data_IF_957928225143
#
_entry.id   IF_957928225143
#
_cell.length_a   1.000
_cell.length_b   1.000
_cell.length_c   1.000
_cell.angle_alpha   90.00
_cell.angle_beta   90.00
_cell.angle_gamma   90.00
#
_symmetry.space_group_name_H-M   'P 1'
#
loop_
_entity.id
_entity.type
_entity.pdbx_description
1 polymer ?
#
# COMPACT_ATOMS: atom_id res chain seq x y z
N UNK A 1 11.58 -1.10 63.53
CA UNK A 1 11.07 -1.12 62.43
C UNK A 1 10.91 -1.75 61.04
N UNK A 2 9.59 -2.41 60.98
CA UNK A 2 8.90 -2.98 60.38
C UNK A 2 9.14 -3.25 58.55
N UNK A 3 9.93 -4.03 58.56
CA UNK A 3 9.91 -4.33 56.68
C UNK A 3 8.96 -5.25 56.86
N UNK A 4 8.18 -3.94 56.28
CA UNK A 4 6.76 -5.44 55.39
C UNK A 4 7.16 -6.20 54.20
N UNK A 5 7.83 -7.58 54.36
CA UNK A 5 7.96 -8.84 53.93
C UNK A 5 6.79 -8.38 52.93
N UNK A 6 6.81 -8.01 51.52
CA UNK A 6 6.05 -8.46 50.43
C UNK A 6 6.14 -9.85 50.24
N UNK A 7 5.48 -10.79 50.42
CA UNK A 7 5.28 -12.31 50.27
C UNK A 7 6.06 -12.50 49.37
N UNK A 8 6.76 -13.52 48.80
CA UNK A 8 7.24 -13.55 47.24
C UNK A 8 5.84 -13.89 46.49
N UNK A 9 5.07 -14.60 46.85
CA UNK A 9 3.51 -14.81 46.26
C UNK A 9 3.36 -14.01 45.69
N UNK A 10 2.83 -12.94 45.76
CA UNK A 10 2.42 -11.29 45.34
C UNK A 10 3.45 -10.74 44.41
N UNK A 11 4.37 -10.97 44.61
CA UNK A 11 5.44 -10.42 43.87
C UNK A 11 5.24 -11.39 42.53
N UNK A 12 5.44 -12.73 43.01
CA UNK A 12 5.07 -13.65 41.32
C UNK A 12 4.14 -13.45 40.78
N UNK A 13 2.81 -13.17 41.09
CA UNK A 13 1.00 -13.00 40.94
C UNK A 13 1.03 -11.55 39.82
N UNK A 14 2.00 -10.91 40.08
CA UNK A 14 1.81 -9.24 39.59
C UNK A 14 2.86 -9.39 38.21
N UNK A 15 4.34 -10.65 38.49
CA UNK A 15 4.70 -10.78 36.89
C UNK A 15 3.91 -11.61 36.02
N UNK A 16 3.51 -12.93 36.83
CA UNK A 16 2.55 -13.16 35.54
C UNK A 16 1.62 -12.71 35.33
N UNK A 17 0.60 -11.78 35.95
CA UNK A 17 -0.01 -10.83 35.21
C UNK A 17 0.56 -10.03 34.51
N UNK A 18 2.11 -9.36 34.14
CA UNK A 18 2.67 -8.45 33.59
C UNK A 18 2.46 -9.67 32.11
N UNK A 19 2.86 -10.70 32.27
CA UNK A 19 3.67 -11.75 31.49
C UNK A 19 2.47 -11.97 30.43
N UNK A 20 1.20 -12.21 31.29
CA UNK A 20 0.27 -12.49 30.93
C UNK A 20 -0.39 -11.03 29.70
N UNK A 21 -0.51 -10.10 30.22
CA UNK A 21 -1.11 -9.02 30.03
C UNK A 21 -0.12 -8.33 28.85
N UNK A 22 1.17 -8.10 28.46
CA UNK A 22 2.10 -8.39 27.37
C UNK A 22 1.70 -9.63 26.10
N UNK A 23 1.35 -10.88 26.53
CA UNK A 23 1.15 -11.44 25.82
C UNK A 23 -0.33 -11.26 25.06
N UNK A 24 -0.79 -10.70 25.79
CA UNK A 24 -2.43 -10.24 25.49
C UNK A 24 -2.43 -9.20 24.57
N UNK A 25 -1.47 -8.18 24.91
CA UNK A 25 -1.10 -6.73 23.86
C UNK A 25 -0.32 -7.45 22.82
N UNK A 26 0.76 -8.87 22.77
CA UNK A 26 1.24 -9.14 21.07
C UNK A 26 0.24 -9.50 20.31
N UNK A 27 -1.21 -10.04 20.69
CA UNK A 27 -2.32 -10.82 20.12
C UNK A 27 -2.39 -9.79 19.46
N UNK A 28 -2.72 -8.51 19.99
CA UNK A 28 -3.73 -7.45 19.25
C UNK A 28 -2.54 -6.94 18.35
N UNK A 29 -1.45 -7.00 17.89
CA UNK A 29 -0.61 -6.35 16.72
C UNK A 29 -1.68 -6.46 15.96
N UNK A 30 -1.98 -5.13 15.66
CA UNK A 30 -3.13 -5.21 14.24
C UNK A 30 -2.54 -5.76 13.33
N UNK A 31 -3.38 -7.60 12.96
CA UNK A 31 -2.78 -7.56 11.83
C UNK A 31 -2.98 -6.99 10.83
N UNK A 32 -2.59 -5.94 10.04
CA UNK A 32 -2.73 -5.33 9.07
C UNK A 32 -2.96 -6.19 8.32
N UNK A 33 -4.23 -6.32 7.51
CA UNK A 33 -4.85 -7.33 6.61
C UNK A 33 -3.54 -7.48 5.42
N UNK A 34 -3.35 -8.38 4.56
CA UNK A 34 -2.21 -8.22 3.46
C UNK A 34 -3.39 -7.17 2.37
N UNK A 35 -4.12 -7.37 2.58
CA UNK A 35 -5.17 -6.06 1.37
C UNK A 35 -4.61 -4.64 1.87
N UNK A 36 -4.88 -4.26 3.02
CA UNK A 36 -4.13 -3.00 3.33
C UNK A 36 -2.80 -2.50 2.86
N UNK A 37 -2.31 -3.73 3.13
CA UNK A 37 -0.39 -3.25 2.85
C UNK A 37 -0.27 -2.97 0.96
N UNK A 38 -0.63 -4.03 0.24
CA UNK A 38 -0.57 -3.62 -0.93
C UNK A 38 -1.09 -2.41 -1.45
N UNK A 39 -2.62 -2.03 -1.10
CA UNK A 39 -3.32 -0.71 -1.46
C UNK A 39 -2.19 0.24 -0.54
N UNK A 40 -1.56 0.35 0.13
CA UNK A 40 -0.87 1.63 0.44
C UNK A 40 0.55 1.35 -0.70
N UNK A 41 1.02 0.03 -0.73
CA UNK A 41 1.86 0.31 -1.61
C UNK A 41 1.76 0.43 -3.31
N UNK A 42 0.59 0.61 -3.83
CA UNK A 42 -0.19 0.94 -4.95
C UNK A 42 0.06 2.41 -4.99
N UNK A 43 -0.63 2.95 -4.10
CA UNK A 43 -1.11 4.57 -3.51
C UNK A 43 0.70 5.11 -3.73
N UNK A 44 1.66 4.54 -2.75
CA UNK A 44 2.78 5.24 -2.99
C UNK A 44 3.60 5.02 -4.56
N UNK A 45 3.06 4.12 -5.33
CA UNK A 45 3.98 3.71 -6.62
C UNK A 45 3.20 4.89 -7.24
N UNK A 46 1.74 5.06 -7.66
CA UNK A 46 1.17 5.81 -8.04
C UNK A 46 1.66 7.27 -7.78
N UNK A 47 1.64 7.85 -6.75
CA UNK A 47 2.58 9.52 -6.26
C UNK A 47 3.76 9.19 -7.25
N UNK A 48 4.43 8.06 -6.97
CA UNK A 48 6.05 8.65 -7.37
C UNK A 48 5.91 7.87 -8.92
N UNK A 49 4.92 7.83 -9.58
CA UNK A 49 4.81 7.30 -11.05
C UNK A 49 4.54 9.07 -11.47
N UNK A 50 3.38 9.89 -10.77
CA UNK A 50 2.96 11.21 -10.84
C UNK A 50 4.18 12.03 -11.39
N UNK A 51 5.49 12.15 -10.12
CA UNK A 51 6.58 12.67 -9.81
C UNK A 51 7.50 12.53 -11.23
N UNK A 52 7.57 11.81 -11.75
CA UNK A 52 8.38 10.76 -13.00
C UNK A 52 7.64 11.39 -13.72
N UNK A 53 6.28 11.30 -13.92
CA UNK A 53 5.81 11.95 -15.22
C UNK A 53 5.75 13.06 -15.37
N UNK A 54 6.10 14.34 -14.43
CA UNK A 54 5.82 15.60 -14.14
C UNK A 54 7.17 16.13 -14.26
N UNK A 55 8.40 15.35 -13.96
CA UNK A 55 9.53 15.83 -14.27
C UNK A 55 10.38 15.37 -15.65
N UNK A 56 9.48 14.98 -16.57
CA UNK A 56 9.66 14.29 -17.44
C UNK A 56 10.80 12.74 -17.93
N UNK A 57 11.10 12.25 -16.61
CA UNK A 57 11.53 11.21 -16.51
C UNK A 57 10.90 9.65 -17.32
N UNK A 58 10.52 9.62 -18.43
CA UNK A 58 9.47 8.78 -18.53
C UNK A 58 9.90 7.21 -18.76
N UNK A 59 11.22 7.05 -18.83
CA UNK A 59 11.95 5.42 -18.80
C UNK A 59 12.03 5.35 -17.14
N UNK A 60 11.95 5.65 -16.16
CA UNK A 60 11.74 5.66 -14.47
C UNK A 60 10.10 5.64 -14.76
N UNK A 61 9.59 5.95 -15.05
CA UNK A 61 7.77 6.23 -14.86
C UNK A 61 7.30 4.82 -15.51
N UNK A 62 8.15 4.15 -16.65
CA UNK A 62 7.94 2.97 -16.93
C UNK A 62 8.13 1.56 -15.87
N UNK A 63 9.44 1.69 -15.38
CA UNK A 63 9.52 0.72 -14.29
C UNK A 63 8.34 1.07 -13.49
N UNK A 64 8.17 2.06 -13.01
CA UNK A 64 7.54 2.51 -11.64
C UNK A 64 5.69 2.33 -12.40
N UNK A 65 5.51 1.83 -13.49
CA UNK A 65 4.32 1.33 -13.57
C UNK A 65 4.04 0.12 -13.34
N UNK A 66 5.24 -0.76 -14.34
CA UNK A 66 5.54 -2.19 -14.00
C UNK A 66 5.27 -2.67 -12.44
N UNK A 67 6.11 -1.99 -11.59
CA UNK A 67 5.73 -2.15 -9.73
C UNK A 67 4.58 -2.13 -9.36
N UNK A 68 3.93 -1.24 -10.36
CA UNK A 68 1.89 -0.31 -9.70
C UNK A 68 1.82 -2.43 -10.18
N UNK A 69 1.36 -2.63 -11.34
CA UNK A 69 1.22 -3.79 -12.01
C UNK A 69 1.19 -4.89 -11.41
N UNK A 70 3.01 -5.55 -11.02
CA UNK A 70 2.76 -6.77 -10.20
C UNK A 70 1.95 -6.16 -9.14
N UNK A 71 1.90 -5.29 -8.14
CA UNK A 71 1.64 -4.63 -6.49
C UNK A 71 0.10 -5.37 -6.94
N UNK A 72 -0.67 -4.68 -8.25
CA UNK A 72 -2.19 -4.92 -8.39
C UNK A 72 -2.45 -6.45 -8.48
N UNK A 73 -1.68 -7.01 -9.62
CA UNK A 73 -1.72 -8.40 -9.23
C UNK A 73 -1.85 -9.65 -8.06
N UNK A 74 -1.00 -9.09 -7.62
CA UNK A 74 -0.78 -9.97 -5.86
C UNK A 74 -2.04 -9.41 -5.27
N UNK A 75 -2.89 -7.72 -5.04
CA UNK A 75 -3.65 -7.48 -4.68
C UNK A 75 -5.25 -8.36 -4.98
N UNK A 76 -5.17 -8.38 -6.61
CA UNK A 76 -6.43 -9.13 -7.17
C UNK A 76 -6.11 -10.69 -6.39
N UNK A 77 -5.12 -11.45 -6.55
CA UNK A 77 -4.83 -12.65 -5.62
C UNK A 77 -5.43 -12.89 -4.65
N UNK A 78 -5.32 -11.65 -3.82
CA UNK A 78 -5.39 -11.40 -2.53
C UNK A 78 -6.86 -11.19 -1.93
N UNK A 79 -7.47 -10.19 -2.71
CA UNK A 79 -9.02 -10.43 -2.97
C UNK A 79 -10.27 -11.55 -3.06
N UNK A 80 -9.72 -12.19 -4.14
CA UNK A 80 -10.71 -13.54 -4.91
C UNK A 80 -11.50 -13.02 -5.43
N UNK A 81 -11.81 -11.53 -5.69
CA UNK A 81 -12.76 -10.75 -6.11
C UNK A 81 -12.79 -11.35 -7.77
N UNK A 82 -12.98 -12.23 -8.26
CA UNK A 82 -13.41 -12.23 -9.44
C UNK A 82 -14.09 -10.78 -10.76
N UNK A 83 -14.67 -9.89 -9.71
CA UNK A 83 -15.24 -9.02 -9.88
C UNK A 83 -14.22 -7.69 -10.61
N UNK A 84 -13.83 -7.29 -11.81
CA UNK A 84 -13.78 -5.92 -12.21
C UNK A 84 -13.09 -5.05 -11.74
N UNK A 85 -12.32 -5.21 -10.87
CA UNK A 85 -11.12 -3.71 -10.36
C UNK A 85 -10.27 -3.80 -11.60
N UNK A 86 -11.05 -4.10 -13.07
CA UNK A 86 -10.44 -3.45 -14.42
C UNK A 86 -9.16 -3.14 -14.64
N UNK A 87 -8.36 -4.38 -14.37
CA UNK A 87 -7.40 -4.51 -15.89
C UNK A 87 -7.31 -3.41 -16.81
N UNK A 88 -8.72 -3.03 -17.42
CA UNK A 88 -8.50 -2.06 -18.06
C UNK A 88 -8.03 -0.26 -17.61
N UNK A 89 -8.14 -0.27 -16.24
CA UNK A 89 -7.65 0.84 -16.15
C UNK A 89 -6.43 0.96 -15.81
N UNK A 90 -6.06 0.17 -15.26
CA UNK A 90 -4.14 0.20 -15.39
C UNK A 90 -3.86 -0.46 -17.04
N UNK A 91 -4.28 -1.14 -17.78
CA UNK A 91 -3.79 -1.16 -19.22
C UNK A 91 -3.97 0.19 -19.48
N UNK A 92 -5.43 0.79 -19.39
CA UNK A 92 -5.18 1.79 -20.14
C UNK A 92 -3.83 3.37 -19.82
N UNK A 93 -3.57 3.27 -18.24
CA UNK A 93 -2.43 3.87 -17.71
C UNK A 93 -1.30 3.83 -18.48
N UNK A 94 -1.20 2.30 -18.15
CA UNK A 94 0.52 1.87 -18.72
C UNK A 94 0.31 2.05 -20.47
N UNK A 95 -0.78 2.07 -21.28
CA UNK A 95 -1.15 2.13 -22.79
C UNK A 95 -0.64 3.87 -22.76
N UNK A 96 -0.81 4.38 -21.52
CA UNK A 96 -1.16 6.14 -22.06
C UNK A 96 0.88 6.40 -21.55
N UNK A 97 1.14 6.02 -20.53
CA UNK A 97 2.62 5.62 -19.92
C UNK A 97 3.30 5.24 -21.10
N UNK A 98 3.20 4.30 -21.94
CA UNK A 98 3.94 3.92 -23.30
C UNK A 98 3.43 5.01 -24.35
N UNK A 99 2.76 5.57 -24.17
CA UNK A 99 2.40 6.59 -25.55
C UNK A 99 3.49 7.64 -25.41
N UNK A 100 3.77 8.27 -24.14
CA UNK A 100 4.57 9.39 -23.38
C UNK A 100 6.07 9.03 -23.82
N UNK A 101 6.30 7.56 -24.12
CA UNK A 101 7.56 7.56 -24.58
C UNK A 101 7.93 8.12 -26.08
N UNK A 102 6.99 8.45 -26.65
CA UNK A 102 7.02 9.29 -28.13
C UNK A 102 7.18 10.75 -27.39
N UNK A 103 8.43 11.69 -27.10
CA UNK A 103 8.93 12.27 -26.65
C UNK A 103 7.82 13.79 -27.08
N UNK A 104 7.26 13.72 -28.55
CA UNK A 104 5.97 14.36 -28.81
C UNK A 104 5.19 14.75 -28.10
N UNK A 105 4.77 13.75 -27.82
CA UNK A 105 3.40 13.24 -27.04
C UNK A 105 3.36 13.48 -25.58
N UNK A 106 4.64 13.38 -25.18
CA UNK A 106 4.47 13.77 -23.41
C UNK A 106 4.30 15.08 -22.91
N UNK A 107 4.11 16.05 -23.25
CA UNK A 107 3.27 17.33 -22.56
C UNK A 107 1.75 17.39 -22.96
N UNK A 108 1.59 16.38 -24.07
CA UNK A 108 0.22 16.21 -24.45
C UNK A 108 -0.65 15.70 -23.46
N UNK A 109 0.14 14.40 -23.28
CA UNK A 109 -0.69 13.06 -22.76
C UNK A 109 -0.51 12.98 -20.89
N UNK A 110 0.64 14.01 -20.57
CA UNK A 110 0.64 14.03 -19.16
C UNK A 110 -0.55 14.80 -18.20
N UNK A 111 -1.70 15.65 -18.89
CA UNK A 111 -2.69 15.95 -18.14
C UNK A 111 -3.76 14.85 -18.31
N UNK A 112 -3.83 13.66 -18.77
CA UNK A 112 -4.45 12.55 -19.27
C UNK A 112 -4.17 11.39 -18.32
N UNK A 113 -2.56 10.98 -18.27
CA UNK A 113 -1.56 10.57 -17.68
C UNK A 113 -2.30 10.81 -15.47
N UNK A 114 -2.03 12.07 -15.69
CA UNK A 114 -2.01 12.73 -13.75
C UNK A 114 -3.87 12.10 -13.59
N UNK A 115 -4.85 12.31 -15.26
CA UNK A 115 -6.43 12.24 -14.88
C UNK A 115 -6.58 10.77 -14.36
N UNK A 116 -5.33 9.68 -15.10
CA UNK A 116 -5.95 8.49 -15.01
C UNK A 116 -5.47 7.96 -13.59
N UNK A 117 -4.61 8.63 -13.01
CA UNK A 117 -3.59 8.02 -11.81
C UNK A 117 -4.60 8.22 -10.96
N UNK A 118 -5.25 9.51 -10.70
CA UNK A 118 -6.13 10.15 -9.74
C UNK A 118 -7.52 9.10 -9.93
N UNK A 119 -7.80 8.86 -11.05
CA UNK A 119 -8.95 7.98 -11.39
C UNK A 119 -8.85 6.32 -10.71
N UNK A 120 -7.48 5.79 -10.89
CA UNK A 120 -6.74 4.66 -9.75
C UNK A 120 -7.07 4.92 -8.78
N UNK A 121 -6.07 5.94 -8.10
CA UNK A 121 -5.91 6.34 -6.36
C UNK A 121 -7.55 6.43 -6.16
N UNK A 122 -8.53 7.46 -6.62
CA UNK A 122 -9.94 7.23 -5.87
C UNK A 122 -10.27 6.04 -5.82
N UNK A 123 -10.11 4.92 -6.27
CA UNK A 123 -10.63 3.49 -6.88
C UNK A 123 -9.88 2.48 -5.63
N UNK A 124 -8.80 2.68 -5.20
CA UNK A 124 -8.58 1.89 -4.17
C UNK A 124 -8.73 2.73 -2.84
N UNK A 125 -8.78 3.73 -2.67
CA UNK A 125 -8.97 4.58 -1.54
C UNK A 125 -10.78 4.10 -1.49
N UNK A 126 -11.59 3.67 -2.60
CA UNK A 126 -12.80 3.13 -1.81
C UNK A 126 -12.57 1.34 -1.76
N UNK A 127 -11.59 0.72 -1.82
CA UNK A 127 -11.34 -0.70 -1.55
C UNK A 127 -10.99 -0.46 0.08
N UNK A 128 -9.97 0.33 0.41
CA UNK A 128 -9.85 0.76 1.87
C UNK A 128 -11.22 0.97 3.14
#
# INVERSE_FOLDING_TARGET
MAFKGISVVRACIIVLALLIFSLLLRRQAPTRHPKTHHIIAINKLLHKLRGECVTGQIDVAQNTIEDVRQEWEYLDVVLRTQAACSSDSLQALDSLVTLMLNKDESKRLLPIVLAKINIVNNRLDKLH
#
